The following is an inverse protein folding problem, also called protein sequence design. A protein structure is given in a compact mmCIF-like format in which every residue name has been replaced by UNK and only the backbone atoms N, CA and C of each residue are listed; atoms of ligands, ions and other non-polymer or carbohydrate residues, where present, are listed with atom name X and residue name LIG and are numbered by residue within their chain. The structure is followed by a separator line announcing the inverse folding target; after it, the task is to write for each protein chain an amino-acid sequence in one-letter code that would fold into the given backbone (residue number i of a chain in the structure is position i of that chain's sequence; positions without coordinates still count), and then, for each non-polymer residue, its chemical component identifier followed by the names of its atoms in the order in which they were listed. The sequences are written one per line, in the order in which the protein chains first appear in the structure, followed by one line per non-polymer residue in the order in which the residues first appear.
data_IF_787338426073
#
_entry.id   IF_787338426073
#
_cell.length_a   1.000
_cell.length_b   1.000
_cell.length_c   1.000
_cell.angle_alpha   90.00
_cell.angle_beta   90.00
_cell.angle_gamma   90.00
#
_symmetry.space_group_name_H-M   'P 1'
#
loop_
_entity.id
_entity.type
_entity.pdbx_description
1 polymer ?
#
# COMPACT_ATOMS: atom_id res chain seq x y z
N UNK A 1 35.32 -4.81 -30.90
CA UNK A 1 36.78 -4.37 -30.02
C UNK A 1 36.47 -4.09 -28.61
N UNK A 2 35.85 -3.08 -28.29
CA UNK A 2 34.89 -3.34 -26.97
C UNK A 2 34.76 -3.87 -26.16
N UNK A 3 33.58 -4.83 -26.86
CA UNK A 3 32.58 -6.30 -26.03
C UNK A 3 33.75 -7.00 -25.64
N UNK A 4 34.92 -7.60 -26.29
CA UNK A 4 35.80 -8.05 -25.90
C UNK A 4 36.30 -8.06 -24.95
N UNK A 5 36.73 -7.03 -24.74
CA UNK A 5 37.74 -5.77 -23.61
C UNK A 5 36.45 -6.06 -22.48
N UNK A 6 35.31 -5.23 -22.53
CA UNK A 6 34.45 -5.25 -21.87
C UNK A 6 34.35 -6.87 -20.75
N UNK A 7 34.18 -8.01 -21.46
CA UNK A 7 34.22 -9.65 -20.98
C UNK A 7 35.60 -9.69 -20.44
N UNK A 8 36.47 -9.61 -20.47
CA UNK A 8 37.50 -9.86 -19.78
C UNK A 8 38.25 -8.73 -18.64
N UNK A 9 37.62 -7.80 -18.61
CA UNK A 9 37.18 -6.74 -17.73
C UNK A 9 36.52 -7.55 -16.45
N UNK A 10 35.46 -7.62 -16.94
CA UNK A 10 33.91 -8.29 -16.16
C UNK A 10 34.48 -9.18 -15.24
N UNK A 11 35.27 -10.30 -16.18
CA UNK A 11 35.60 -11.48 -15.79
C UNK A 11 37.08 -10.97 -14.81
N UNK A 12 37.94 -10.32 -14.51
CA UNK A 12 38.96 -9.85 -13.75
C UNK A 12 38.51 -9.48 -12.37
N UNK A 13 37.55 -8.41 -12.65
CA UNK A 13 36.89 -8.17 -11.53
C UNK A 13 35.71 -8.44 -10.65
N UNK A 14 35.22 -9.89 -10.74
CA UNK A 14 34.00 -10.18 -10.60
C UNK A 14 33.65 -9.92 -8.91
N UNK A 15 34.58 -9.88 -7.98
CA UNK A 15 34.31 -9.77 -6.64
C UNK A 15 34.07 -8.06 -6.65
N UNK A 16 34.13 -7.42 -7.43
CA UNK A 16 33.70 -5.88 -7.46
C UNK A 16 32.27 -5.68 -8.13
N UNK A 17 32.40 -6.59 -8.91
CA UNK A 17 30.48 -6.17 -9.61
C UNK A 17 29.36 -7.26 -8.63
N UNK A 18 30.30 -8.09 -8.05
CA UNK A 18 28.73 -9.22 -7.05
C UNK A 18 28.07 -8.55 -6.57
N UNK A 19 28.39 -7.59 -5.26
CA UNK A 19 26.93 -6.66 -4.97
C UNK A 19 26.27 -5.88 -6.37
N UNK A 20 26.88 -5.15 -7.15
CA UNK A 20 26.22 -4.62 -8.21
C UNK A 20 24.81 -5.24 -8.88
N UNK A 21 25.68 -6.56 -9.05
CA UNK A 21 24.93 -7.95 -10.28
C UNK A 21 23.88 -8.37 -9.27
N UNK A 22 24.15 -8.49 -8.17
CA UNK A 22 22.98 -8.91 -6.57
C UNK A 22 21.77 -7.93 -7.21
N UNK A 23 22.21 -6.46 -6.88
CA UNK A 23 21.12 -5.81 -6.28
C UNK A 23 20.51 -5.66 -7.59
N UNK A 24 20.84 -5.49 -9.11
CA UNK A 24 20.15 -5.61 -10.05
C UNK A 24 19.05 -6.45 -10.53
N UNK A 25 19.87 -7.66 -10.29
CA UNK A 25 19.15 -9.62 -10.60
C UNK A 25 18.06 -9.54 -9.32
N UNK A 26 18.04 -8.88 -8.13
CA UNK A 26 16.72 -8.91 -7.32
C UNK A 26 15.72 -7.96 -7.42
N UNK A 27 16.19 -6.37 -7.78
CA UNK A 27 16.01 -5.66 -7.95
C UNK A 27 14.74 -6.07 -9.44
N UNK A 28 15.02 -6.94 -10.12
CA UNK A 28 14.18 -7.22 -11.76
C UNK A 28 13.71 -8.52 -11.17
N UNK A 29 14.29 -9.21 -10.05
CA UNK A 29 12.92 -10.17 -9.59
C UNK A 29 11.80 -10.03 -9.25
N UNK A 30 12.29 -8.59 -7.86
CA UNK A 30 11.17 -8.52 -7.03
C UNK A 30 9.60 -7.85 -8.30
N UNK A 31 10.56 -6.83 -9.27
CA UNK A 31 9.94 -5.86 -9.78
C UNK A 31 8.85 -6.60 -11.19
N UNK A 32 9.53 -7.87 -11.57
CA UNK A 32 8.76 -8.41 -12.34
C UNK A 32 7.66 -9.56 -11.06
N UNK A 33 8.14 -10.01 -10.40
CA UNK A 33 6.92 -10.87 -9.68
C UNK A 33 5.74 -10.13 -9.26
N UNK A 34 5.79 -9.07 -9.05
CA UNK A 34 4.33 -8.06 -8.68
C UNK A 34 4.11 -7.23 -9.53
N UNK A 35 4.63 -7.30 -11.05
CA UNK A 35 4.07 -6.97 -12.50
C UNK A 35 3.07 -8.20 -12.91
N UNK A 36 4.13 -9.54 -12.87
CA UNK A 36 3.31 -10.53 -13.27
C UNK A 36 2.22 -10.88 -12.37
N UNK A 37 2.16 -10.50 -10.90
CA UNK A 37 1.06 -10.41 -10.04
C UNK A 37 -0.32 -9.49 -10.39
N UNK A 38 -0.25 -8.10 -10.35
CA UNK A 38 -1.25 -7.46 -10.69
C UNK A 38 -1.85 -8.00 -12.12
N UNK A 39 -1.08 -8.28 -13.68
CA UNK A 39 -1.37 -8.89 -14.45
C UNK A 39 -1.95 -10.40 -14.62
N UNK A 40 -2.15 -10.98 -13.30
CA UNK A 40 -2.55 -12.29 -13.16
C UNK A 40 -3.81 -12.27 -13.84
N UNK A 41 -4.06 -13.28 -14.68
CA UNK A 41 -5.82 -13.40 -15.21
C UNK A 41 -6.74 -13.76 -13.75
N UNK A 42 -6.22 -14.95 -12.93
CA UNK A 42 -7.07 -15.25 -12.01
C UNK A 42 -6.84 -14.05 -10.98
N UNK A 43 -6.01 -13.01 -10.35
CA UNK A 43 -6.19 -12.15 -10.02
C UNK A 43 -6.81 -11.23 -10.45
N UNK A 44 -7.59 -10.62 -12.19
CA UNK A 44 -8.50 -9.95 -12.57
C UNK A 44 -9.38 -10.58 -12.17
N UNK A 45 -9.79 -11.52 -12.38
CA UNK A 45 -11.17 -12.15 -12.52
C UNK A 45 -11.40 -11.86 -11.17
N UNK A 46 -10.90 -12.02 -9.66
CA UNK A 46 -11.29 -11.75 -8.51
C UNK A 46 -11.48 -10.34 -8.38
N UNK A 47 -11.01 -9.22 -9.25
CA UNK A 47 -11.07 -8.14 -8.70
C UNK A 47 -12.33 -7.23 -10.19
N UNK A 48 -12.64 -8.13 -10.66
CA UNK A 48 -13.72 -7.72 -11.50
C UNK A 48 -14.98 -7.45 -10.56
N UNK A 49 -15.22 -7.67 -9.12
CA UNK A 49 -15.97 -7.52 -8.61
C UNK A 49 -15.48 -6.75 -7.25
N UNK A 50 -14.27 -6.27 -7.45
CA UNK A 50 -13.44 -5.32 -6.47
C UNK A 50 -12.43 -4.58 -7.14
N UNK A 51 -13.25 -3.30 -7.40
CA UNK A 51 -12.35 -2.18 -8.06
C UNK A 51 -10.88 -1.57 -7.19
N UNK A 52 -11.30 -1.64 -5.98
CA UNK A 52 -10.19 -1.74 -4.86
C UNK A 52 -9.42 -2.76 -5.20
N UNK A 53 -9.01 -3.45 -5.07
CA UNK A 53 -7.89 -4.19 -5.19
C UNK A 53 -7.12 -3.78 -6.45
N UNK A 54 -7.58 -3.87 -7.50
CA UNK A 54 -7.07 -3.35 -8.93
C UNK A 54 -6.42 -2.28 -8.50
N UNK A 55 -7.11 -1.24 -8.23
CA UNK A 55 -6.40 -0.17 -7.93
C UNK A 55 -5.03 -0.06 -6.77
N UNK A 56 -5.24 -0.79 -5.56
CA UNK A 56 -4.27 -1.36 -5.38
C UNK A 56 -2.97 -1.99 -5.79
N UNK A 57 -3.26 -2.62 -6.35
CA UNK A 57 -2.23 -3.39 -7.32
C UNK A 57 -1.51 -2.44 -7.83
N UNK A 58 -2.19 -1.82 -8.60
CA UNK A 58 -1.24 -0.78 -9.65
C UNK A 58 -0.20 0.68 -8.68
N UNK A 59 -0.84 0.57 -7.62
CA UNK A 59 -0.36 1.59 -6.83
C UNK A 59 1.05 0.96 -5.92
N UNK A 60 0.53 0.07 -5.86
CA UNK A 60 1.89 -1.19 -5.05
C UNK A 60 3.07 -1.29 -6.23
N UNK A 61 2.48 -1.31 -7.61
CA UNK A 61 3.66 -1.64 -8.51
C UNK A 61 4.43 -0.27 -8.99
N UNK A 62 3.43 0.58 -8.74
CA UNK A 62 4.41 2.05 -9.05
C UNK A 62 5.26 2.33 -7.62
N UNK A 63 4.98 2.32 -7.01
CA UNK A 63 5.75 2.57 -5.69
C UNK A 63 6.61 1.34 -5.48
N UNK A 64 6.83 0.08 -6.33
CA UNK A 64 8.04 -0.40 -6.62
C UNK A 64 8.81 0.02 -7.52
N UNK A 65 7.85 -0.13 -8.46
CA UNK A 65 8.66 1.08 -9.72
C UNK A 65 9.47 2.06 -9.16
N UNK A 66 8.66 3.19 -8.45
CA UNK A 66 9.59 4.40 -8.09
C UNK A 66 10.80 3.81 -6.85
N UNK A 67 10.39 3.17 -5.86
CA UNK A 67 11.62 2.49 -5.46
C UNK A 67 12.73 2.08 -5.73
N UNK A 68 12.49 1.31 -6.79
CA UNK A 68 13.54 0.28 -7.77
C UNK A 68 14.39 1.18 -8.76
N UNK A 69 13.50 2.48 -8.51
CA UNK A 69 14.54 3.68 -9.71
C UNK A 69 15.79 4.23 -8.73
N UNK A 70 14.86 4.31 -7.43
CA UNK A 70 16.58 4.57 -6.39
C UNK A 70 17.68 3.91 -6.35
N UNK A 71 17.27 2.54 -6.09
CA UNK A 71 17.94 1.29 -5.69
C UNK A 71 19.22 1.18 -7.22
N UNK A 72 18.61 1.54 -8.26
CA UNK A 72 18.89 1.03 -9.73
C UNK A 72 20.54 2.23 -9.70
N UNK A 73 19.63 3.67 -9.54
CA UNK A 73 20.17 4.75 -9.72
C UNK A 73 21.56 5.20 -8.08
N UNK A 74 21.05 3.97 -7.35
CA UNK A 74 22.61 3.90 -6.13
C UNK A 74 23.40 3.26 -6.40
N UNK A 75 22.68 1.87 -7.29
CA UNK A 75 23.96 0.88 -7.72
C UNK A 75 24.82 1.25 -8.87
N UNK A 76 24.58 2.26 -9.56
CA UNK A 76 24.95 2.60 -10.81
C UNK A 76 26.20 3.42 -10.11
N UNK A 77 25.88 4.46 -9.32
CA UNK A 77 26.68 5.50 -8.46
C UNK A 77 27.97 4.44 -7.80
N UNK A 78 27.37 3.47 -6.92
CA UNK A 78 28.12 2.93 -6.33
C UNK A 78 28.90 2.64 -6.87
N UNK A 79 28.87 1.71 -8.27
CA UNK A 79 30.23 1.11 -9.62
C UNK A 79 30.61 2.02 -10.03
N UNK A 80 29.98 3.55 -10.28
CA UNK A 80 31.16 4.19 -11.08
C UNK A 80 32.04 4.82 -10.00
N UNK A 81 31.95 4.99 -8.57
CA UNK A 81 32.52 5.30 -7.84
C UNK A 81 33.90 4.27 -7.63
N UNK A 82 33.45 3.09 -7.46
CA UNK A 82 34.49 2.36 -7.02
C UNK A 82 35.96 2.11 -8.37
N UNK A 83 35.06 2.67 -9.63
CA UNK A 83 35.97 2.08 -10.82
C UNK A 83 37.06 3.72 -11.35
N UNK A 84 36.70 4.69 -10.42
CA UNK A 84 37.27 5.68 -10.96
C UNK A 84 38.86 6.16 -10.75
N UNK A 85 39.36 5.44 -10.26
CA UNK A 85 40.88 5.34 -10.15
C UNK A 85 40.94 4.41 -11.28
N UNK A 86 40.48 3.75 -11.84
CA UNK A 86 40.31 2.56 -13.31
C UNK A 86 40.34 3.92 -14.41
N UNK A 87 38.89 4.67 -14.32
CA UNK A 87 39.45 5.64 -15.65
C UNK A 87 40.28 6.39 -15.59
N UNK A 88 40.79 6.96 -14.27
CA UNK A 88 41.87 7.98 -14.51
C UNK A 88 43.03 7.47 -15.17
N UNK A 89 43.27 6.45 -14.73
CA UNK A 89 44.54 5.36 -15.18
C UNK A 89 44.61 4.99 -16.58
N UNK A 90 43.34 4.46 -17.57
CA UNK A 90 43.22 5.08 -18.96
C UNK A 90 43.44 6.05 -19.60
N UNK A 91 42.17 7.18 -18.78
CA UNK A 91 42.92 8.66 -19.44
C UNK A 91 44.39 9.01 -18.85
N UNK A 92 45.17 8.56 -17.79
CA UNK A 92 46.48 8.81 -18.20
C UNK A 92 47.38 8.27 -19.50
N UNK A 93 46.94 6.96 -19.48
CA UNK A 93 47.78 6.31 -20.54
C UNK A 93 47.38 7.02 -22.03
N UNK A 94 46.41 8.16 -21.92
CA UNK A 94 46.47 8.39 -23.25
C UNK A 94 44.94 7.93 -24.24
N UNK A 95 43.91 7.64 -23.62
CA UNK A 95 42.73 6.99 -23.83
C UNK A 95 41.49 7.66 -23.55
N UNK A 96 41.16 8.10 -24.72
CA UNK A 96 39.89 9.31 -25.07
C UNK A 96 38.61 9.19 -23.83
N UNK A 97 38.73 10.64 -23.45
CA UNK A 97 37.40 10.37 -22.27
C UNK A 97 36.19 9.45 -23.33
N UNK A 98 35.93 9.88 -24.54
CA UNK A 98 34.54 9.03 -25.15
C UNK A 98 34.90 8.16 -25.00
N UNK A 99 35.71 7.24 -25.44
CA UNK A 99 36.53 5.80 -25.34
C UNK A 99 36.15 4.77 -24.02
N UNK A 100 36.51 5.69 -22.90
CA UNK A 100 36.51 5.14 -21.66
C UNK A 100 35.26 5.48 -21.26
N UNK A 101 34.28 6.24 -21.37
CA UNK A 101 32.85 6.61 -21.15
C UNK A 101 32.31 5.04 -21.76
N UNK A 102 32.39 5.07 -23.41
CA UNK A 102 32.06 3.92 -24.41
C UNK A 102 32.04 2.46 -23.54
N UNK A 103 33.09 1.93 -22.92
CA UNK A 103 33.78 0.85 -22.77
C UNK A 103 32.96 0.52 -21.18
N UNK A 104 32.99 1.74 -20.17
CA UNK A 104 31.69 1.69 -19.39
C UNK A 104 30.22 1.49 -19.37
N UNK A 105 29.62 1.87 -20.77
CA UNK A 105 28.42 1.91 -20.93
C UNK A 105 28.14 0.17 -21.50
N UNK A 106 29.19 -0.21 -22.30
CA UNK A 106 29.24 -1.55 -22.93
C UNK A 106 29.01 -2.96 -21.93
N UNK A 107 30.45 -2.24 -20.60
CA UNK A 107 30.42 -3.73 -19.58
C UNK A 107 29.46 -3.69 -18.95
N UNK A 108 28.55 -2.25 -18.52
CA UNK A 108 27.55 -2.50 -17.63
C UNK A 108 26.40 -2.53 -18.19
N UNK A 109 26.08 -2.06 -19.49
CA UNK A 109 24.77 -2.58 -20.22
C UNK A 109 24.73 -4.48 -20.72
N UNK A 110 26.31 -5.24 -20.53
CA UNK A 110 26.27 -6.46 -20.38
C UNK A 110 25.76 -6.88 -19.34
N UNK A 111 26.30 -6.44 -18.29
CA UNK A 111 26.10 -7.00 -16.79
C UNK A 111 24.46 -6.55 -16.14
N UNK A 112 23.81 -5.76 -16.79
CA UNK A 112 22.56 -5.10 -16.36
C UNK A 112 21.81 -6.08 -17.43
N UNK A 113 21.92 -6.80 -18.68
CA UNK A 113 21.74 -7.19 -19.77
C UNK A 113 21.30 -8.85 -18.95
N UNK A 114 22.46 -9.36 -18.51
CA UNK A 114 22.25 -10.74 -17.66
C UNK A 114 21.60 -10.58 -16.70
N UNK A 115 22.26 -9.78 -15.54
CA UNK A 115 20.76 -9.71 -14.76
C UNK A 115 19.62 -9.02 -14.39
N UNK A 116 19.56 -8.61 -15.31
CA UNK A 116 18.03 -8.76 -16.00
C UNK A 116 17.08 -9.93 -16.27
N UNK A 117 17.73 -10.55 -17.30
CA UNK A 117 17.61 -11.89 -17.76
C UNK A 117 17.50 -13.12 -16.69
N UNK A 118 18.19 -13.15 -15.46
CA UNK A 118 18.32 -13.88 -14.00
C UNK A 118 17.34 -13.21 -13.31
N UNK A 119 17.24 -11.74 -13.04
CA UNK A 119 16.31 -11.23 -12.49
C UNK A 119 14.76 -11.44 -13.03
N UNK A 120 14.43 -11.70 -14.28
CA UNK A 120 13.06 -11.84 -14.83
C UNK A 120 12.85 -13.87 -14.48
N UNK A 121 13.45 -14.63 -14.34
CA UNK A 121 13.55 -15.63 -14.13
C UNK A 121 13.41 -16.14 -12.68
N UNK A 122 14.24 -15.28 -11.61
CA UNK A 122 14.23 -15.49 -10.39
C UNK A 122 12.46 -15.00 -10.03
N UNK A 123 12.07 -14.44 -10.68
CA UNK A 123 10.75 -13.24 -10.66
C UNK A 123 9.71 -13.84 -10.78
N UNK A 124 9.64 -15.31 -11.54
CA UNK A 124 8.81 -15.93 -12.58
C UNK A 124 8.28 -17.05 -10.94
N UNK A 125 9.52 -17.45 -10.68
CA UNK A 125 9.15 -18.20 -9.45
C UNK A 125 9.20 -17.53 -8.31
N UNK A 126 9.13 -16.41 -7.96
CA UNK A 126 9.27 -15.90 -6.58
C UNK A 126 7.42 -15.24 -6.96
N UNK A 127 7.42 -15.31 -8.36
CA UNK A 127 5.72 -14.56 -8.52
C UNK A 127 4.47 -15.92 -8.08
N UNK A 128 4.70 -16.99 -8.39
CA UNK A 128 4.29 -18.41 -7.70
C UNK A 128 3.97 -18.24 -6.47
N UNK A 129 5.18 -18.13 -5.21
CA UNK A 129 5.03 -17.66 -4.43
C UNK A 129 4.20 -16.91 -3.82
N UNK A 130 4.17 -15.65 -4.17
CA UNK A 130 3.20 -14.29 -3.99
C UNK A 130 1.85 -14.86 -4.33
N UNK A 131 1.79 -15.77 -5.12
CA UNK A 131 0.62 -15.87 -5.50
C UNK A 131 -0.43 -16.82 -5.01
N UNK A 132 0.59 -17.98 -4.19
CA UNK A 132 0.17 -18.52 -3.21
C UNK A 132 -0.16 -18.25 -1.73
N UNK A 133 0.26 -17.11 -1.59
CA UNK A 133 0.13 -16.18 -0.53
C UNK A 133 -1.13 -15.28 -0.54
N UNK A 134 -1.34 -14.85 -1.65
CA UNK A 134 -2.92 -14.49 -2.13
C UNK A 134 -4.17 -15.62 -1.77
N UNK A 135 -3.79 -16.50 -2.43
CA UNK A 135 -4.62 -17.66 -2.04
C UNK A 135 -5.00 -18.12 -1.07
N UNK A 136 -4.02 -18.11 -0.39
CA UNK A 136 -4.13 -18.65 0.99
C UNK A 136 -5.03 -17.17 2.00
N UNK A 137 -4.73 -16.42 1.67
CA UNK A 137 -5.32 -15.35 2.54
C UNK A 137 -6.92 -14.87 1.48
N UNK A 138 -7.30 -15.03 0.80
CA UNK A 138 -8.65 -15.50 0.15
C UNK A 138 -9.32 -16.62 0.26
N UNK A 139 -8.85 -18.04 0.73
CA UNK A 139 -9.26 -18.90 1.04
C UNK A 139 -9.41 -19.95 -0.03
N UNK A 140 -8.89 -19.29 -1.73
CA UNK A 140 -9.34 -19.96 -2.69
C UNK A 140 -8.42 -21.45 -2.70
N UNK A 141 -8.92 -22.18 -3.39
CA UNK A 141 -7.93 -23.39 -3.42
C UNK A 141 -6.80 -23.51 -4.50
N UNK A 142 -5.70 -24.00 -3.60
CA UNK A 142 -4.34 -23.62 -3.95
C UNK A 142 -4.01 -24.56 -5.12
N UNK A 143 -3.51 -23.57 -6.23
CA UNK A 143 -2.66 -24.41 -7.78
C UNK A 143 -1.73 -23.48 -7.32
N UNK A 144 -0.89 -24.18 -7.56
CA UNK A 144 0.45 -23.47 -7.71
C UNK A 144 0.93 -23.72 -9.26
N UNK A 145 0.80 -22.30 -9.88
CA UNK A 145 0.94 -21.97 -11.10
C UNK A 145 2.03 -20.87 -11.44
N UNK A 146 3.25 -21.39 -12.01
CA UNK A 146 4.00 -20.37 -12.13
C UNK A 146 3.75 -19.07 -13.13
N UNK A 147 3.58 -17.99 -12.86
CA UNK A 147 2.86 -17.12 -13.49
C UNK A 147 3.66 -16.40 -14.27
N UNK A 148 3.65 -17.30 -16.01
CA UNK A 148 4.53 -16.99 -16.73
C UNK A 148 3.59 -15.45 -17.59
N UNK A 149 4.38 -14.67 -17.72
CA UNK A 149 2.99 -13.49 -18.79
C UNK A 149 4.28 -12.67 -19.55
N UNK A 150 3.50 -13.16 -20.84
CA UNK A 150 4.97 -11.90 -21.81
C UNK A 150 4.50 -10.39 -21.76
N UNK A 151 3.70 -9.79 -21.19
CA UNK A 151 2.88 -8.72 -20.50
C UNK A 151 3.67 -7.94 -19.65
N UNK A 152 3.87 -9.01 -18.41
CA UNK A 152 4.91 -8.29 -17.06
C UNK A 152 6.16 -8.65 -18.23
N UNK A 153 6.82 -9.06 -18.27
CA UNK A 153 8.20 -9.25 -19.46
C UNK A 153 8.16 -8.38 -20.04
N UNK A 154 7.74 -7.61 -20.95
CA UNK A 154 7.59 -6.84 -21.71
C UNK A 154 7.59 -5.04 -20.93
N UNK A 155 6.88 -5.18 -19.72
CA UNK A 155 6.96 -3.98 -18.96
C UNK A 155 7.51 -4.21 -17.95
N UNK A 156 8.19 -5.18 -17.56
CA UNK A 156 9.48 -5.01 -16.40
C UNK A 156 10.80 -4.41 -17.21
N UNK A 157 11.06 -5.38 -18.51
CA UNK A 157 11.90 -4.58 -19.62
C UNK A 157 11.97 -3.46 -19.78
N UNK A 158 11.21 -3.02 -20.34
CA UNK A 158 10.48 -1.34 -20.51
C UNK A 158 11.08 -0.49 -19.17
N UNK A 159 10.18 -0.79 -17.93
CA UNK A 159 10.54 -0.09 -17.05
C UNK A 159 12.26 -0.51 -16.70
N UNK A 160 12.99 -1.33 -16.74
CA UNK A 160 14.43 -1.49 -16.45
C UNK A 160 15.21 -0.92 -17.05
N UNK A 161 14.78 -0.53 -18.29
CA UNK A 161 15.28 0.17 -19.42
C UNK A 161 15.25 1.21 -19.09
N UNK A 162 14.16 1.87 -18.78
CA UNK A 162 14.34 3.58 -18.40
C UNK A 162 14.85 3.82 -17.41
N UNK A 163 14.74 3.09 -16.03
CA UNK A 163 15.42 3.30 -14.90
C UNK A 163 17.01 3.40 -15.07
N UNK A 164 17.21 1.77 -15.48
CA UNK A 164 18.66 1.91 -15.71
C UNK A 164 19.39 2.67 -16.61
N UNK A 165 18.92 2.80 -18.21
CA UNK A 165 19.19 3.45 -18.96
C UNK A 165 19.41 4.64 -17.91
N UNK A 166 18.57 5.57 -17.48
CA UNK A 166 18.40 6.62 -16.68
C UNK A 166 19.55 6.87 -15.56
N UNK A 167 19.96 6.04 -15.20
CA UNK A 167 20.76 5.69 -13.74
C UNK A 167 22.45 5.81 -15.22
N UNK A 168 22.89 4.68 -15.83
CA UNK A 168 23.99 4.58 -16.69
C UNK A 168 23.77 6.28 -17.58
N UNK A 169 23.11 7.03 -18.10
CA UNK A 169 23.14 7.96 -18.84
C UNK A 169 23.74 9.53 -18.09
N UNK A 170 23.12 8.97 -16.46
CA UNK A 170 23.83 10.14 -15.39
C UNK A 170 25.40 10.24 -15.40
N UNK A 171 25.97 8.35 -15.30
CA UNK A 171 26.63 7.97 -15.02
C UNK A 171 27.91 8.68 -15.97
N UNK A 172 27.23 8.27 -17.19
CA UNK A 172 28.17 8.66 -18.90
C UNK A 172 28.73 10.04 -18.77
N UNK A 173 27.04 11.00 -18.02
CA UNK A 173 27.61 12.79 -18.20
C UNK A 173 28.53 13.12 -16.95
N UNK A 174 28.67 11.71 -15.80
CA UNK A 174 29.38 12.19 -14.83
C UNK A 174 31.43 11.98 -15.36
N UNK A 175 31.34 10.92 -15.89
CA UNK A 175 32.22 10.48 -16.55
C UNK A 175 33.23 11.52 -17.61
N UNK A 176 31.86 12.32 -17.82
CA UNK A 176 32.23 13.14 -19.25
C UNK A 176 33.28 14.64 -18.54
N UNK A 177 32.34 14.99 -17.51
CA UNK A 177 32.63 16.38 -16.75
C UNK A 177 33.67 16.12 -15.56
N UNK A 178 34.21 15.31 -15.64
CA UNK A 178 34.90 15.01 -14.31
C UNK A 178 36.44 15.03 -15.10
N UNK A 179 37.47 15.61 -14.43
CA UNK A 179 38.45 16.13 -14.89
C UNK A 179 39.49 14.53 -14.11
N UNK A 180 40.53 14.34 -14.47
CA UNK A 180 41.67 13.15 -14.33
C UNK A 180 41.94 13.14 -13.16
N UNK A 181 42.34 14.52 -12.50
CA UNK A 181 42.75 14.80 -10.97
C UNK A 181 41.52 14.94 -10.14
N UNK A 182 40.33 14.81 -10.67
CA UNK A 182 38.89 14.96 -9.60
C UNK A 182 38.80 13.21 -9.70
N UNK A 183 39.12 12.20 -10.14
CA UNK A 183 38.86 11.07 -10.35
C UNK A 183 39.81 10.50 -9.62
N UNK A 184 41.42 11.27 -9.29
CA UNK A 184 42.11 10.23 -9.07
C UNK A 184 41.99 10.50 -7.24
N UNK A 185 41.81 11.85 -6.50
CA UNK A 185 42.07 12.33 -5.51
C UNK A 185 40.80 12.10 -5.00
N UNK A 186 39.52 12.01 -5.83
CA UNK A 186 38.39 12.24 -4.93
C UNK A 186 37.82 11.49 -3.66
N UNK A 187 38.71 10.70 -3.51
CA UNK A 187 38.54 9.76 -2.03
C UNK A 187 39.75 10.75 -0.98
N UNK A 188 40.80 11.66 -1.48
CA UNK A 188 41.00 12.19 -1.03
C UNK A 188 40.51 13.71 -0.06
N UNK A 189 39.58 14.46 -1.02
CA UNK A 189 38.89 15.43 -0.88
C UNK A 189 38.15 15.76 0.36
N UNK A 190 38.59 16.37 1.29
CA UNK A 190 38.07 16.20 2.67
C UNK A 190 36.80 17.94 2.16
N UNK A 191 35.38 16.74 2.53
CA UNK A 191 34.23 18.09 2.55
C UNK A 191 34.11 18.82 3.75
N UNK A 192 34.69 20.21 3.44
CA UNK A 192 34.70 21.29 4.04
C UNK A 192 33.61 21.88 4.85
N UNK A 193 33.50 21.84 5.82
CA UNK A 193 31.94 22.16 6.46
C UNK A 193 32.44 23.42 7.58
N UNK A 194 31.74 24.63 6.88
CA UNK A 194 32.26 26.24 7.46
C UNK A 194 31.50 26.06 8.64
N UNK A 195 32.23 27.05 10.27
CA UNK A 195 31.13 27.25 10.80
C UNK A 195 29.81 27.94 10.90
N UNK A 196 29.60 28.73 10.11
CA UNK A 196 28.16 28.78 9.58
C UNK A 196 26.81 27.44 9.35
N UNK A 197 27.68 26.28 8.93
CA UNK A 197 26.82 25.23 8.78
C UNK A 197 26.00 24.62 10.21
N UNK A 198 26.24 25.07 11.22
CA UNK A 198 26.03 24.89 12.40
C UNK A 198 24.75 25.41 12.73
N UNK A 199 24.21 26.18 12.36
CA UNK A 199 23.29 27.54 12.88
C UNK A 199 22.39 27.09 11.77
N UNK A 200 22.82 26.83 10.33
CA UNK A 200 21.83 26.36 9.13
C UNK A 200 21.56 25.19 9.30
N UNK A 201 22.45 24.04 9.72
CA UNK A 201 21.81 22.74 10.66
C UNK A 201 20.54 22.37 11.49
N UNK A 202 21.02 23.20 12.55
CA UNK A 202 20.16 23.61 13.60
C UNK A 202 18.66 23.99 13.01
N UNK A 203 18.64 25.04 12.16
CA UNK A 203 17.37 25.60 11.62
C UNK A 203 16.59 24.87 10.95
N UNK A 204 17.53 23.90 10.15
CA UNK A 204 16.74 23.41 8.81
C UNK A 204 16.46 22.11 9.46
N UNK A 205 16.98 21.43 10.40
CA UNK A 205 16.45 20.33 11.28
C UNK A 205 15.59 20.89 12.00
N UNK A 206 15.26 21.96 12.73
CA UNK A 206 14.34 22.67 13.43
C UNK A 206 12.57 23.27 12.57
N UNK A 207 12.80 23.16 11.33
CA UNK A 207 11.91 23.71 10.36
C UNK A 207 11.72 21.99 9.50
N UNK A 208 12.65 21.19 9.42
CA UNK A 208 12.45 19.62 8.96
C UNK A 208 11.43 19.59 9.86
N UNK A 209 11.26 19.16 11.22
CA UNK A 209 10.82 18.64 12.52
C UNK A 209 9.08 19.56 12.48
N UNK A 210 9.25 20.91 12.08
CA UNK A 210 7.99 21.38 12.09
C UNK A 210 6.97 21.10 10.73
N UNK A 211 7.31 20.38 9.67
CA UNK A 211 7.41 20.41 8.18
C UNK A 211 6.62 19.07 8.59
N UNK A 212 7.21 17.98 9.38
CA UNK A 212 6.73 16.97 9.49
C UNK A 212 5.49 16.87 10.60
N UNK A 213 5.40 17.76 12.09
CA UNK A 213 4.40 18.02 12.86
C UNK A 213 2.87 18.56 11.26
N UNK A 214 3.11 19.06 10.57
CA UNK A 214 2.34 19.80 9.78
C UNK A 214 1.97 18.59 8.99
N UNK A 215 2.66 18.03 8.34
CA UNK A 215 2.11 17.12 7.32
C UNK A 215 1.49 15.85 8.37
N UNK A 216 1.58 15.35 9.73
CA UNK A 216 0.90 14.83 10.42
C UNK A 216 -0.30 15.18 10.69
N UNK A 217 -0.54 16.59 10.94
CA UNK A 217 -1.63 17.43 10.89
C UNK A 217 -2.79 17.10 10.14
N UNK A 218 -1.91 17.75 8.63
CA UNK A 218 -2.45 17.58 7.16
C UNK A 218 -3.31 15.95 6.65
N UNK A 219 -2.24 14.69 7.22
CA UNK A 219 -3.17 13.77 6.74
C UNK A 219 -4.41 13.53 7.57
N UNK A 220 -4.14 13.92 9.16
CA UNK A 220 -5.05 13.16 9.67
C UNK A 220 -6.95 13.92 9.75
N UNK A 221 -6.37 15.20 9.00
CA UNK A 221 -7.79 16.33 8.22
C UNK A 221 -8.08 15.47 7.48
N UNK A 222 -7.06 15.00 6.52
CA UNK A 222 -7.51 14.40 5.18
C UNK A 222 -7.86 12.92 5.38
N UNK A 223 -7.87 12.58 6.45
CA UNK A 223 -8.57 10.94 6.93
C UNK A 223 -9.94 11.30 7.40
N UNK A 224 -10.48 12.48 7.37
CA UNK A 224 -11.65 12.82 8.10
C UNK A 224 -12.81 13.32 6.99
N UNK A 225 -12.15 13.74 5.89
CA UNK A 225 -12.75 14.30 4.37
C UNK A 225 -13.39 13.30 4.02
N UNK A 226 -14.53 13.64 3.95
CA UNK A 226 -15.08 12.39 2.99
C UNK A 226 -15.49 12.60 1.18
N UNK A 227 -14.65 13.61 0.73
CA UNK A 227 -14.78 14.18 -0.75
C UNK A 227 -13.39 13.54 -1.26
N UNK A 228 -13.63 13.77 -2.41
CA UNK A 228 -12.39 14.01 -3.58
C UNK A 228 -10.95 14.63 -3.05
N UNK A 229 -11.15 15.80 -2.68
CA UNK A 229 -10.33 16.77 -1.92
C UNK A 229 -9.31 16.00 -0.81
N UNK A 230 -10.14 14.67 -0.21
CA UNK A 230 -8.60 14.17 1.01
C UNK A 230 -7.87 13.04 0.04
N UNK A 231 -8.30 12.84 -1.18
CA UNK A 231 -6.79 12.83 -1.91
C UNK A 231 -5.98 13.50 -2.07
N UNK A 232 -5.72 14.78 -2.24
CA UNK A 232 -5.02 15.94 -2.35
C UNK A 232 -4.52 16.24 -1.15
N UNK A 233 -5.56 16.08 0.04
CA UNK A 233 -5.09 16.10 1.34
C UNK A 233 -3.82 15.43 2.13
N UNK A 234 -4.50 13.90 1.89
CA UNK A 234 -3.52 12.79 2.17
C UNK A 234 -2.20 12.80 1.37
N UNK A 235 -2.00 12.90 0.02
CA UNK A 235 -0.93 13.23 -1.31
C UNK A 235 0.19 14.17 -0.54
N UNK A 236 -0.72 15.56 -0.48
CA UNK A 236 0.31 16.35 0.11
C UNK A 236 0.81 16.35 1.18
N UNK A 237 0.53 15.36 2.41
CA UNK A 237 0.76 15.07 3.80
C UNK A 237 2.01 14.64 3.35
N UNK A 238 1.51 12.77 2.55
CA UNK A 238 2.87 12.24 2.51
C UNK A 238 4.31 12.61 1.80
N UNK A 239 4.06 13.71 1.00
CA UNK A 239 4.72 14.51 0.10
C UNK A 239 6.03 15.35 1.50
N UNK A 240 4.77 15.97 2.11
CA UNK A 240 5.57 16.76 3.34
C UNK A 240 6.05 16.30 4.21
N UNK A 241 5.98 14.49 4.48
CA UNK A 241 6.46 13.80 5.45
C UNK A 241 7.73 13.11 5.06
N UNK A 242 7.94 13.01 3.41
CA UNK A 242 8.82 12.24 2.50
C UNK A 242 9.99 13.24 2.79
N UNK A 243 9.68 14.42 2.37
CA UNK A 243 10.67 15.77 2.26
C UNK A 243 11.51 16.06 3.90
N UNK A 244 10.37 15.55 4.81
CA UNK A 244 10.97 15.87 6.31
C UNK A 244 11.64 14.73 7.13
N UNK A 245 11.45 13.31 6.10
CA UNK A 245 12.44 12.38 6.67
C UNK A 245 13.79 12.39 5.88
N UNK A 246 13.75 12.83 4.05
CA UNK A 246 14.88 13.25 3.95
C UNK A 246 15.84 14.63 4.48
N UNK A 247 15.27 15.37 4.74
CA UNK A 247 16.40 16.57 5.45
C UNK A 247 16.66 16.08 7.07
N UNK A 248 15.63 15.50 7.57
CA UNK A 248 16.30 15.41 8.80
C UNK A 248 17.65 14.47 9.04
N UNK A 249 17.20 13.07 7.86
CA UNK A 249 18.54 12.23 7.90
C UNK A 249 19.26 12.92 7.34
N UNK A 250 19.50 13.53 6.38
CA UNK A 250 20.55 14.38 5.79
C UNK A 250 21.38 15.21 6.58
N UNK A 251 20.20 16.32 7.54
CA UNK A 251 21.53 16.91 8.93
C UNK A 251 21.55 16.43 9.95
N UNK A 252 20.83 15.41 10.50
CA UNK A 252 21.29 14.51 11.59
C UNK A 252 22.72 14.23 11.61
N UNK A 253 23.48 13.42 11.06
CA UNK A 253 24.95 13.40 10.87
C UNK A 253 25.59 14.29 10.94
N UNK A 254 26.15 15.50 10.07
CA UNK A 254 26.66 16.96 10.39
C UNK A 254 26.21 17.43 11.02
N UNK A 255 24.88 17.61 12.24
CA UNK A 255 24.93 17.96 13.28
C UNK A 255 25.66 17.42 14.63
N UNK A 256 25.41 16.00 14.41
CA UNK A 256 26.50 15.39 15.55
C UNK A 256 27.46 15.53 15.78
N UNK A 257 28.19 15.55 14.34
CA UNK A 257 29.57 15.93 13.83
C UNK A 257 29.87 17.28 14.76
N UNK A 258 29.49 18.21 14.31
CA UNK A 258 29.70 19.59 14.58
C UNK A 258 29.40 19.23 15.70
N UNK A 259 28.70 18.67 17.14
CA UNK A 259 28.84 19.06 18.40
C UNK A 259 29.22 18.44 18.77
N UNK A 260 29.84 16.77 18.31
CA UNK A 260 31.38 16.09 19.29
C UNK A 260 32.57 17.03 18.67
N UNK A 261 32.43 17.62 17.78
CA UNK A 261 33.68 18.67 17.29
C UNK A 261 34.03 20.08 18.11
N UNK A 262 32.51 20.13 18.66
CA UNK A 262 32.38 21.63 19.66
C UNK A 262 33.16 21.07 20.92
N UNK A 263 32.97 19.92 21.48
CA UNK A 263 33.65 19.76 22.62
C UNK A 263 35.07 19.38 22.81
N UNK A 264 35.74 20.23 23.09
CA UNK A 264 37.59 20.18 23.42
C UNK A 264 37.86 18.86 23.91
N UNK A 265 37.34 18.21 25.50
CA UNK A 265 37.75 17.24 26.30
C UNK A 265 37.07 15.81 25.23
N UNK A 266 35.85 15.76 24.38
CA UNK A 266 35.85 14.93 23.58
C UNK A 266 36.80 15.11 22.47
N UNK A 267 37.07 15.65 21.72
CA UNK A 267 37.72 15.71 20.60
C UNK A 267 39.16 15.08 20.65
N UNK A 268 39.76 15.88 22.25
CA UNK A 268 41.22 15.67 22.37
C UNK A 268 41.21 14.08 22.96
N UNK A 269 40.53 13.43 23.66
CA UNK A 269 40.32 12.42 24.12
C UNK A 269 40.90 11.18 23.15
N UNK A 270 42.07 10.32 23.80
CA UNK A 270 42.49 8.89 23.08
C UNK A 270 42.20 9.30 21.29
N UNK A 271 41.86 8.30 20.56
CA UNK A 271 41.85 7.84 19.37
C UNK A 271 40.87 9.04 18.59
N UNK A 272 39.58 9.55 19.54
CA UNK A 272 38.71 11.22 18.79
C UNK A 272 38.94 11.31 17.68
N UNK A 273 39.93 11.74 18.00
CA UNK A 273 40.39 13.02 16.71
C UNK A 273 40.72 12.39 15.56
N UNK A 274 40.97 11.00 15.15
CA UNK A 274 41.04 10.06 14.34
C UNK A 274 40.02 9.97 13.94
N UNK A 275 38.56 9.52 14.60
CA UNK A 275 37.79 8.87 14.03
C UNK A 275 36.91 10.11 13.23
N UNK A 276 36.61 11.41 14.15
CA UNK A 276 36.39 12.63 14.06
C UNK A 276 36.81 13.12 12.58
N UNK A 277 38.03 13.07 11.80
CA UNK A 277 38.69 13.08 11.37
C UNK A 277 38.06 12.67 9.76
N UNK A 278 38.45 11.37 9.87
CA UNK A 278 37.89 9.88 9.54
C UNK A 278 36.43 10.30 8.37
N UNK A 279 35.46 10.39 9.79
CA UNK A 279 34.10 10.68 9.78
C UNK A 279 33.80 12.35 8.56
N UNK A 280 34.57 13.17 9.22
CA UNK A 280 34.35 14.69 8.90
C UNK A 280 34.31 14.54 7.27
N UNK A 281 35.75 13.61 6.24
CA UNK A 281 35.76 13.59 5.40
C UNK A 281 34.71 13.19 4.27
N UNK A 282 33.48 12.85 4.96
CA UNK A 282 32.33 12.22 4.01
C UNK A 282 31.30 11.91 4.39
N UNK A 283 30.87 13.04 5.50
CA UNK A 283 29.46 13.17 6.18
C UNK A 283 28.34 13.84 5.61
N UNK A 284 28.49 14.29 4.80
CA UNK A 284 28.00 15.19 4.03
C UNK A 284 27.67 14.09 2.84
N UNK A 285 28.17 13.55 2.26
CA UNK A 285 27.94 12.64 1.05
C UNK A 285 27.08 11.24 1.81
N UNK A 286 27.95 10.61 3.13
CA UNK A 286 27.32 9.95 3.74
C UNK A 286 25.92 10.21 4.46
N UNK A 287 25.43 11.42 4.95
CA UNK A 287 24.33 11.91 5.18
C UNK A 287 23.01 11.75 3.93
N UNK A 288 23.77 12.21 2.36
CA UNK A 288 22.45 11.87 1.59
C UNK A 288 21.85 10.60 1.37
N UNK A 289 22.97 9.35 1.40
CA UNK A 289 22.93 8.20 1.26
C UNK A 289 22.03 7.68 2.61
N UNK A 290 22.25 8.07 3.60
CA UNK A 290 21.56 7.87 5.04
C UNK A 290 19.73 8.21 4.58
N UNK A 291 19.62 9.64 4.54
CA UNK A 291 18.15 10.12 3.48
C UNK A 291 17.96 9.55 3.09
N UNK A 292 18.58 8.80 1.41
CA UNK A 292 17.65 7.97 0.93
C UNK A 292 17.38 6.87 1.31
N UNK A 293 17.97 5.56 2.33
CA UNK A 293 18.08 5.08 2.81
C UNK A 293 16.98 5.00 3.78
N UNK A 294 16.89 6.04 4.50
CA UNK A 294 15.99 6.27 5.50
C UNK A 294 14.56 6.73 4.77
N UNK A 295 14.26 7.42 3.66
CA UNK A 295 13.04 7.27 2.82
C UNK A 295 12.82 5.62 2.35
N UNK A 296 13.46 4.86 1.57
CA UNK A 296 13.33 3.34 1.34
C UNK A 296 12.89 2.84 2.40
N UNK A 297 13.39 2.98 3.53
CA UNK A 297 13.25 2.00 5.11
C UNK A 297 11.59 3.06 5.16
N UNK A 298 11.25 4.07 5.16
CA UNK A 298 9.77 4.62 5.94
C UNK A 298 9.04 4.31 5.13
N UNK A 299 9.39 3.79 3.35
CA UNK A 299 7.99 3.50 2.84
C UNK A 299 7.75 1.90 2.86
N UNK A 300 9.23 1.25 2.89
CA UNK A 300 8.63 0.13 3.11
C UNK A 300 8.05 -0.60 3.53
N UNK A 301 8.72 0.08 5.57
CA UNK A 301 7.69 -0.20 6.41
C UNK A 301 6.09 0.45 7.30
N UNK A 302 5.75 1.60 6.06
CA UNK A 302 4.90 2.06 6.21
C UNK A 302 3.85 1.10 5.39
N UNK A 303 4.31 0.47 3.54
CA UNK A 303 3.92 -0.32 3.16
C UNK A 303 3.40 -1.40 3.74
N UNK A 304 4.46 -2.24 4.18
CA UNK A 304 3.77 -3.33 5.57
C UNK A 304 3.26 -3.37 5.72
N UNK A 305 3.10 -1.89 6.95
CA UNK A 305 2.09 -1.43 8.11
C UNK A 305 0.83 -1.62 7.42
N UNK A 306 0.47 -0.95 6.20
CA UNK A 306 -0.80 -0.62 5.76
C UNK A 306 -1.46 -2.02 4.95
N UNK A 307 -0.17 -3.11 4.78
CA UNK A 307 -1.01 -4.58 3.65
C UNK A 307 -1.02 -5.11 5.39
N UNK A 308 -0.76 -5.37 6.63
CA UNK A 308 -0.74 -6.60 7.40
C UNK A 308 -2.38 -5.52 8.61
N UNK A 309 -2.34 -4.25 8.58
CA UNK A 309 -3.47 -3.67 9.01
C UNK A 309 -4.93 -3.90 8.11
N UNK A 310 -4.13 -3.69 6.52
CA UNK A 310 -5.55 -4.12 5.63
C UNK A 310 -6.04 -5.24 5.64
N UNK A 311 -4.71 -6.41 5.79
CA UNK A 311 -5.46 -7.73 5.52
C UNK A 311 -5.90 -8.24 6.99
N UNK A 312 -5.43 -8.02 8.00
CA UNK A 312 -6.13 -7.91 9.50
C UNK A 312 -7.80 -7.38 10.06
N UNK A 313 -7.87 -6.35 9.28
CA UNK A 313 -8.76 -5.25 8.85
C UNK A 313 -9.89 -5.81 8.28
N UNK A 314 -9.69 -6.21 7.18
CA UNK A 314 -9.83 -6.80 5.94
C UNK A 314 -11.03 -8.11 6.28
N UNK A 315 -9.99 -9.08 7.11
CA UNK A 315 -10.56 -10.55 7.74
C UNK A 315 -11.60 -10.03 9.15
N UNK A 316 -11.35 -9.21 10.04
CA UNK A 316 -12.23 -8.94 11.06
C UNK A 316 -13.38 -8.15 10.33
N UNK A 317 -13.15 -7.05 9.47
CA UNK A 317 -15.09 -6.83 8.82
C UNK A 317 -15.67 -7.55 8.41
N UNK A 318 -14.92 -8.54 7.38
CA UNK A 318 -15.85 -9.93 6.88
C UNK A 318 -16.20 -11.05 7.95
N UNK A 319 -15.74 -11.06 9.06
CA UNK A 319 -16.43 -11.91 10.21
C UNK A 319 -17.57 -11.20 10.59
N UNK A 320 -17.36 -9.86 10.86
CA UNK A 320 -17.65 -9.02 11.52
C UNK A 320 -19.67 -8.52 10.72
N UNK A 321 -19.22 -8.22 8.99
CA UNK A 321 -19.94 -7.61 8.74
C UNK A 321 -20.65 -9.10 7.50
N UNK A 322 -20.50 -9.84 7.38
CA UNK A 322 -21.12 -10.92 6.83
C UNK A 322 -20.80 -12.51 7.78
N UNK A 323 -21.98 -12.09 8.50
CA UNK A 323 -22.37 -13.17 9.96
C UNK A 323 -22.84 -14.31 8.90
N UNK A 324 -23.81 -14.26 7.91
CA UNK A 324 -24.05 -15.42 7.05
C UNK A 324 -23.29 -16.13 5.83
N UNK A 325 -22.71 -17.24 6.20
CA UNK A 325 -22.29 -18.30 5.11
C UNK A 325 -22.46 -17.80 3.78
N UNK A 326 -23.84 -18.07 3.23
CA UNK A 326 -24.66 -17.55 2.15
C UNK A 326 -25.84 -16.91 2.03
N UNK A 327 -26.18 -15.75 1.31
CA UNK A 327 -27.29 -15.05 1.05
C UNK A 327 -27.28 -15.06 -0.76
N UNK A 328 -29.06 -15.08 -0.27
CA UNK A 328 -29.84 -14.85 -2.02
C UNK A 328 -30.68 -13.79 -2.15
N UNK A 329 -30.56 -12.62 -2.94
CA UNK A 329 -30.81 -11.49 -3.07
C UNK A 329 -32.11 -11.31 -4.04
N UNK A 330 -33.04 -11.02 -4.07
CA UNK A 330 -34.35 -11.11 -5.78
C UNK A 330 -34.90 -9.87 -4.88
N UNK A 331 -34.37 -8.70 -5.97
CA UNK A 331 -35.68 -7.78 -6.12
C UNK A 331 -36.62 -7.89 -7.36
N UNK A 332 -37.73 -8.87 -6.73
CA UNK A 332 -38.53 -9.33 -7.69
C UNK A 332 -39.92 -9.46 -6.40
N UNK A 333 -41.14 -8.76 -7.11
CA UNK A 333 -42.06 -10.00 -6.54
C UNK A 333 -42.19 -11.24 -6.53
N UNK A 334 -41.60 -11.93 -5.91
CA UNK A 334 -41.14 -13.52 -5.84
C UNK A 334 -42.25 -13.95 -4.40
N UNK A 335 -42.88 -15.14 -3.53
CA UNK A 335 -43.12 -15.73 -3.01
C UNK A 335 -42.30 -16.54 -2.59
N UNK A 336 -42.31 -16.39 -0.76
CA UNK A 336 -41.09 -17.30 0.09
C UNK A 336 -40.89 -18.72 -0.88
N UNK A 337 -42.43 -19.47 -1.42
CA UNK A 337 -42.32 -20.49 -1.81
C UNK A 337 -41.08 -20.90 -2.90
N UNK A 338 -41.33 -19.77 -3.64
CA UNK A 338 -39.85 -19.59 -4.92
C UNK A 338 -38.22 -19.83 -3.50
N UNK A 339 -38.29 -18.88 -2.36
CA UNK A 339 -36.73 -19.29 -1.64
C UNK A 339 -36.98 -20.27 -1.41
N UNK A 340 -37.75 -21.46 -1.06
CA UNK A 340 -38.04 -22.72 -0.48
C UNK A 340 -37.48 -23.51 -2.06
N UNK A 341 -37.64 -22.97 -2.98
CA UNK A 341 -37.27 -23.84 -4.21
C UNK A 341 -35.18 -23.66 -3.76
N UNK A 342 -34.91 -22.53 -3.95
CA UNK A 342 -33.50 -22.46 -3.44
C UNK A 342 -32.99 -22.91 -2.63
N UNK A 343 -33.56 -22.60 -1.69
CA UNK A 343 -33.37 -23.77 0.14
C UNK A 343 -33.16 -24.80 -0.40
N UNK A 344 -33.99 -25.74 -1.17
CA UNK A 344 -33.87 -27.03 -1.06
C UNK A 344 -32.66 -27.53 -2.22
N UNK A 345 -32.54 -26.52 -3.09
CA UNK A 345 -31.38 -26.90 -4.24
C UNK A 345 -30.23 -27.10 -3.40
N UNK A 346 -29.94 -26.18 -2.21
CA UNK A 346 -28.54 -26.08 -1.64
C UNK A 346 -28.58 -26.86 -0.65
N UNK A 347 -29.48 -27.36 0.70
CA UNK A 347 -29.53 -28.34 1.17
C UNK A 347 -28.76 -30.02 0.22
N UNK A 348 -29.65 -30.23 -0.69
CA UNK A 348 -29.05 -31.40 -1.40
C UNK A 348 -27.35 -31.18 -1.70
N UNK A 349 -26.26 -30.39 -1.75
CA UNK A 349 -25.08 -29.90 -1.51
C UNK A 349 -24.38 -29.53 -0.77
N UNK A 350 -25.50 -28.86 0.50
CA UNK A 350 -24.29 -28.40 1.25
C UNK A 350 -25.49 -28.72 3.11
N UNK A 351 -24.61 -29.11 3.81
CA UNK A 351 -25.49 -29.08 5.05
C UNK A 351 -25.30 -27.77 5.49
N UNK A 352 -26.85 -27.08 5.01
CA UNK A 352 -27.49 -25.98 6.48
C UNK A 352 -27.88 -26.53 7.16
N UNK A 353 -27.53 -25.24 8.56
CA UNK A 353 -27.75 -25.64 10.29
C UNK A 353 -28.85 -24.66 10.28
N UNK A 354 -28.42 -23.34 9.74
CA UNK A 354 -29.97 -22.73 9.66
C UNK A 354 -30.04 -21.89 8.04
N UNK A 355 -31.54 -21.37 8.47
CA UNK A 355 -31.94 -20.30 7.95
C UNK A 355 -33.04 -19.32 7.91
N UNK A 356 -33.22 -18.29 6.87
CA UNK A 356 -34.18 -17.64 7.27
C UNK A 356 -34.87 -16.89 5.47
N UNK A 357 -36.40 -16.68 5.66
CA UNK A 357 -36.11 -15.76 4.94
C UNK A 357 -37.41 -14.66 4.84
N UNK A 358 -36.64 -13.53 4.52
CA UNK A 358 -37.50 -12.24 4.87
C UNK A 358 -37.98 -11.36 4.30
N UNK A 359 -38.19 -10.59 4.41
CA UNK A 359 -39.24 -9.42 3.57
C UNK A 359 -38.53 -7.82 3.63
N UNK A 360 -38.30 -7.36 2.59
CA UNK A 360 -37.93 -5.88 3.14
C UNK A 360 -38.81 -4.97 1.91
N UNK A 361 -39.40 -4.13 3.22
CA UNK A 361 -40.46 -3.53 2.77
C UNK A 361 -39.91 -1.81 2.61
N UNK A 362 -40.41 -1.43 1.37
CA UNK A 362 -39.70 0.52 0.97
C UNK A 362 -40.38 1.09 1.70
N UNK A 363 -40.03 2.05 2.15
CA UNK A 363 -41.20 3.23 3.40
C UNK A 363 -41.40 4.20 2.53
N UNK A 364 -42.64 4.60 1.93
CA UNK A 364 -43.47 5.43 0.87
C UNK A 364 -42.87 6.47 1.23
N UNK A 365 -41.99 7.54 0.04
CA UNK A 365 -41.50 8.60 0.14
C UNK A 365 -39.89 8.63 0.80
N UNK A 366 -39.64 7.77 1.07
CA UNK A 366 -38.34 7.45 1.36
C UNK A 366 -37.51 6.28 0.86
N UNK A 367 -36.55 6.38 0.84
CA UNK A 367 -35.34 5.46 0.08
C UNK A 367 -35.01 4.54 1.14
N UNK A 368 -35.50 4.35 1.91
CA UNK A 368 -35.53 3.72 3.63
C UNK A 368 -36.42 2.04 3.44
N UNK A 369 -35.34 1.21 3.37
CA UNK A 369 -35.92 0.06 3.80
C UNK A 369 -36.21 -0.43 5.46
N UNK A 370 -37.29 -1.26 5.29
CA UNK A 370 -37.93 -1.64 7.06
C UNK A 370 -37.86 -3.11 7.12
N UNK A 371 -37.78 -3.66 8.08
CA UNK A 371 -38.15 -4.86 8.38
C UNK A 371 -39.31 -4.94 9.32
N UNK A 372 -39.70 -6.33 9.28
CA UNK A 372 -40.59 -6.82 10.46
C UNK A 372 -40.24 -6.99 11.64
N UNK A 373 -40.08 -6.74 12.78
CA UNK A 373 -39.81 -7.09 14.12
C UNK A 373 -39.59 -8.75 14.23
N UNK A 374 -40.60 -9.58 13.57
CA UNK A 374 -40.29 -11.30 13.65
C UNK A 374 -39.20 -11.66 12.95
N UNK A 375 -39.11 -10.75 11.71
CA UNK A 375 -38.43 -11.26 10.64
C UNK A 375 -36.82 -10.90 11.01
N UNK A 376 -36.77 -9.61 12.10
CA UNK A 376 -35.80 -9.33 12.23
C UNK A 376 -35.11 -10.40 13.68
N UNK A 377 -36.20 -10.50 14.37
CA UNK A 377 -35.60 -11.52 15.93
C UNK A 377 -35.58 -12.95 15.08
N UNK A 378 -36.26 -13.14 13.59
CA UNK A 378 -35.45 -14.48 13.28
C UNK A 378 -34.03 -14.25 13.15
N UNK A 379 -33.78 -13.73 12.27
CA UNK A 379 -32.01 -12.79 12.40
C UNK A 379 -31.16 -12.94 13.09
N UNK A 380 -31.76 -12.30 14.46
CA UNK A 380 -30.71 -12.12 15.52
C UNK A 380 -30.83 -13.50 16.00
N UNK A 381 -31.62 -14.73 15.95
CA UNK A 381 -31.50 -15.94 16.61
C UNK A 381 -30.82 -16.67 15.95
N UNK A 382 -30.67 -16.88 14.63
CA UNK A 382 -29.55 -17.29 13.71
C UNK A 382 -28.17 -16.93 14.28
N UNK A 383 -27.97 -16.20 14.38
CA UNK A 383 -26.64 -14.95 15.04
C UNK A 383 -26.36 -15.31 16.41
N UNK A 384 -27.44 -15.63 17.14
CA UNK A 384 -27.43 -16.29 18.59
C UNK A 384 -27.05 -14.88 19.84
N UNK A 385 -28.06 -13.79 18.72
CA UNK A 385 -28.33 -12.77 19.32
C UNK A 385 -29.98 -12.78 20.57
N UNK A 386 -29.59 -11.76 21.60
CA UNK A 386 -31.10 -11.94 22.02
C UNK A 386 -32.07 -11.31 21.10
N UNK A 387 -33.35 -11.68 21.25
CA UNK A 387 -34.47 -11.10 20.62
C UNK A 387 -34.78 -9.50 21.06
N UNK A 388 -35.01 -8.63 20.71
CA UNK A 388 -35.46 -7.61 20.84
C UNK A 388 -37.01 -7.33 20.69
N UNK A 389 -37.64 -6.42 21.75
CA UNK A 389 -39.19 -6.28 21.87
C UNK A 389 -39.33 -4.94 21.51
N UNK A 390 -40.16 -4.41 21.01
CA UNK A 390 -40.77 -2.79 20.84
C UNK A 390 -42.40 -3.08 21.19
N UNK A 391 -43.28 -1.83 21.44
CA UNK A 391 -44.67 -1.71 21.44
C UNK A 391 -45.17 -1.43 20.01
N UNK A 392 -46.11 -1.36 19.95
CA UNK A 392 -47.06 -1.14 18.59
C UNK A 392 -46.87 0.42 17.80
N UNK A 393 -46.57 0.96 18.74
CA UNK A 393 -46.29 2.35 18.47
C UNK A 393 -44.86 2.88 18.17
N UNK A 394 -43.98 2.15 18.31
CA UNK A 394 -42.42 1.97 18.58
C UNK A 394 -41.99 1.71 16.88
N UNK A 395 -40.94 2.13 16.74
CA UNK A 395 -39.64 1.57 15.75
C UNK A 395 -38.02 1.73 16.60
N UNK A 396 -37.56 0.95 15.82
CA UNK A 396 -35.77 0.61 16.06
C UNK A 396 -34.85 0.70 14.60
N UNK A 397 -33.94 1.54 14.80
CA UNK A 397 -33.17 1.52 14.08
C UNK A 397 -32.25 0.73 13.62
N UNK A 398 -31.57 -0.04 13.24
CA UNK A 398 -30.74 -1.21 12.70
C UNK A 398 -29.24 -0.32 11.62
N UNK A 399 -28.30 -0.06 12.56
CA UNK A 399 -26.79 0.53 11.66
C UNK A 399 -25.85 0.02 12.43
N UNK A 400 -25.55 -1.02 11.53
CA UNK A 400 -24.23 -1.63 12.12
C UNK A 400 -22.97 -1.05 11.56
N UNK A 401 -23.12 0.19 10.77
CA UNK A 401 -21.92 0.79 9.97
C UNK A 401 -21.77 2.39 11.00
N UNK A 402 -20.50 2.10 11.69
CA UNK A 402 -20.40 3.12 12.96
C UNK A 402 -19.99 4.43 12.32
N UNK A 403 -19.94 4.80 10.78
CA UNK A 403 -19.88 6.06 10.20
C UNK A 403 -20.72 6.58 9.64
N UNK A 404 -22.03 6.13 10.19
CA UNK A 404 -23.97 6.27 10.11
C UNK A 404 -24.49 6.47 11.50
N UNK A 405 -23.96 5.96 12.61
CA UNK A 405 -24.62 5.90 13.80
C UNK A 405 -24.70 7.20 14.43
N UNK A 406 -23.23 8.28 14.00
CA UNK A 406 -23.68 9.21 14.64
C UNK A 406 -24.61 10.72 14.41
N UNK A 407 -24.86 10.50 13.04
CA UNK A 407 -26.14 11.13 12.23
C UNK A 407 -27.68 10.85 12.21
N UNK A 408 -27.73 9.33 12.26
CA UNK A 408 -28.83 8.73 12.74
C UNK A 408 -29.00 9.32 13.76
N UNK A 409 -28.40 9.36 15.13
CA UNK A 409 -28.80 9.94 16.71
C UNK A 409 -29.17 11.09 16.32
N UNK A 410 -28.29 11.99 15.46
CA UNK A 410 -28.79 13.27 15.49
C UNK A 410 -30.09 13.82 14.73
N UNK A 411 -30.35 12.92 13.94
CA UNK A 411 -31.61 12.94 13.04
C UNK A 411 -32.56 12.51 14.02
N UNK A 412 -32.19 11.39 14.96
CA UNK A 412 -33.32 11.05 15.99
C UNK A 412 -33.84 11.70 16.74
N UNK A 413 -32.82 12.50 17.53
CA UNK A 413 -32.48 13.60 18.51
C UNK A 413 -33.76 15.29 17.59
N UNK A 414 -33.58 15.07 16.52
CA UNK A 414 -34.29 16.40 15.91
C UNK A 414 -35.41 15.95 15.61
N UNK A 415 -35.85 14.49 14.86
CA UNK A 415 -37.31 13.92 14.81
C UNK A 415 -37.64 12.47 15.60
N UNK A 416 -37.90 12.16 16.57
CA UNK A 416 -38.03 11.04 16.98
C UNK A 416 -39.45 10.22 16.71
N UNK A 417 -40.32 10.91 15.48
CA UNK A 417 -41.54 10.08 15.09
C UNK A 417 -41.10 10.15 13.86
N UNK A 418 -41.81 8.79 13.32
CA UNK A 418 -42.19 9.11 12.02
C UNK A 418 -43.91 8.63 11.30
N UNK A 419 -44.21 9.37 10.62
CA UNK A 419 -45.87 8.56 10.37
C UNK A 419 -45.61 7.94 8.92
N UNK A 420 -46.29 6.65 9.50
CA UNK A 420 -46.52 5.39 7.84
C UNK A 420 -48.00 5.62 8.33
N UNK A 421 -48.35 5.33 6.49
CA UNK A 421 -49.96 5.13 6.52
C UNK A 421 -50.69 5.94 7.22
N UNK A 422 -50.37 7.14 7.72
CA UNK A 422 -50.93 7.63 8.43
C UNK A 422 -51.17 7.24 10.41
N UNK A 423 -50.22 5.70 10.65
CA UNK A 423 -49.51 6.08 12.38
C UNK A 423 -48.75 6.54 12.34
N UNK A 424 -48.54 7.28 13.30
CA UNK A 424 -47.43 8.03 14.19
C UNK A 424 -46.71 6.66 14.83
N UNK A 425 -45.33 6.80 14.73
CA UNK A 425 -44.65 5.73 15.58
C UNK A 425 -43.52 5.95 16.24
N UNK A 426 -43.32 6.05 17.57
CA UNK A 426 -42.31 6.62 18.12
C UNK A 426 -40.70 6.06 18.23
N UNK A 427 -39.59 6.58 18.35
CA UNK A 427 -38.49 6.02 18.49
C UNK A 427 -38.48 5.69 19.76
N UNK A 428 -37.85 3.70 19.86
CA UNK A 428 -38.04 2.93 21.24
C UNK A 428 -37.00 4.12 22.14
N UNK A 429 -36.43 3.30 23.10
CA UNK A 429 -35.77 3.98 24.57
C UNK A 429 -34.26 3.73 24.39
N UNK A 430 -33.81 2.43 23.37
CA UNK A 430 -32.62 1.80 22.89
C UNK A 430 -32.90 2.14 21.57
N UNK A 431 -32.77 3.17 20.27
CA UNK A 431 -33.25 3.60 19.28
C UNK A 431 -32.53 2.87 17.80
N UNK A 432 -31.33 2.61 18.60
CA UNK A 432 -30.07 1.94 17.60
C UNK A 432 -29.66 0.95 17.64
N UNK A 433 -29.29 0.22 17.27
CA UNK A 433 -28.89 -1.19 17.43
C UNK A 433 -27.71 -1.55 16.18
N UNK A 434 -26.29 -1.47 17.00
CA UNK A 434 -25.55 -1.72 16.02
C UNK A 434 -25.00 -3.42 15.70
N UNK A 435 -25.26 -4.49 16.25
CA UNK A 435 -24.89 -5.32 16.36
C UNK A 435 -24.70 -5.83 14.77
N UNK A 436 -23.60 -6.77 14.03
CA UNK A 436 -23.41 -6.99 12.88
C UNK A 436 -24.62 -8.41 12.29
N UNK A 437 -25.17 -7.88 11.58
CA UNK A 437 -26.00 -8.55 10.56
C UNK A 437 -26.51 -8.47 8.81
N UNK A 438 -25.49 -7.95 8.62
CA UNK A 438 -24.78 -7.93 7.15
C UNK A 438 -25.70 -6.86 6.42
N UNK A 439 -25.89 -5.48 7.11
CA UNK A 439 -26.53 -4.41 6.74
C UNK A 439 -26.78 -4.38 5.09
N UNK A 440 -25.38 -4.39 4.62
CA UNK A 440 -25.57 -4.14 3.41
C UNK A 440 -26.62 -4.25 2.41
N UNK A 441 -26.98 -5.92 2.28
CA UNK A 441 -27.97 -6.69 1.73
C UNK A 441 -29.51 -5.75 2.38
N UNK A 442 -29.71 -5.84 3.70
CA UNK A 442 -30.63 -4.99 3.92
C UNK A 442 -30.77 -3.41 3.08
N UNK A 443 -29.85 -2.64 3.82
CA UNK A 443 -30.09 -1.38 3.78
C UNK A 443 -30.05 -0.57 2.20
N UNK A 444 -29.33 -1.69 1.59
CA UNK A 444 -28.47 -0.54 -0.29
C UNK A 444 -28.00 0.07 0.28
N UNK A 445 -27.65 1.21 -0.50
CA UNK A 445 -27.26 2.54 -0.23
C UNK A 445 -27.34 3.60 1.16
N UNK A 446 -28.23 3.22 1.65
CA UNK A 446 -29.19 4.34 2.88
C UNK A 446 -28.20 3.66 4.60
N UNK A 447 -27.32 3.51 4.07
CA UNK A 447 -26.70 3.25 5.88
C UNK A 447 -27.68 2.57 7.23
N UNK A 448 -28.99 2.25 6.97
CA UNK A 448 -29.95 1.67 8.14
C UNK A 448 -30.85 1.28 7.45
N UNK A 449 -31.37 0.40 8.59
CA UNK A 449 -33.02 -0.52 8.64
C UNK A 449 -33.53 0.02 9.37
N UNK A 450 -35.27 0.34 9.00
CA UNK A 450 -36.09 0.53 10.02
C UNK A 450 -36.67 -1.02 10.47
N UNK A 451 -36.81 -1.16 12.15
CA UNK A 451 -37.40 -2.15 12.32
C UNK A 451 -38.61 -1.78 12.87
N UNK A 452 -39.77 -2.44 12.25
CA UNK A 452 -41.23 -2.20 12.68
C UNK A 452 -42.15 -3.29 13.17
N UNK A 453 -42.92 -2.79 13.70
CA UNK A 453 -44.05 -3.65 14.20
C UNK A 453 -44.49 -4.39 12.97
N UNK A 454 -44.94 -5.67 13.48
CA UNK A 454 -45.18 -6.68 12.11
C UNK A 454 -46.61 -6.20 11.41
N UNK A 455 -47.57 -5.73 12.24
CA UNK A 455 -48.84 -4.82 12.01
C UNK A 455 -48.53 -3.71 11.08
N UNK A 456 -47.13 -2.80 10.95
CA UNK A 456 -46.97 -2.02 10.65
C UNK A 456 -46.51 -2.30 8.85
N UNK A 457 -45.61 -3.09 9.26
CA UNK A 457 -44.38 -3.51 8.37
C UNK A 457 -45.38 -4.41 7.30
N UNK A 458 -46.86 -4.80 7.85
CA UNK A 458 -47.18 -5.79 6.54
C UNK A 458 -48.42 -5.23 6.04
N UNK A 459 -48.52 -3.64 6.26
CA UNK A 459 -49.18 -2.72 5.30
C UNK A 459 -47.96 -1.64 4.51
N UNK A 460 -47.02 -2.15 4.69
CA UNK A 460 -45.88 -1.32 3.24
C UNK A 460 -45.79 -2.84 2.02
N UNK A 461 -45.57 -2.20 1.06
CA UNK A 461 -44.90 -2.92 0.07
C UNK A 461 -44.12 -3.45 0.17
N UNK A 462 -43.51 -5.07 0.09
CA UNK A 462 -42.69 -5.71 0.35
C UNK A 462 -42.20 -6.31 -0.98
N UNK A 463 -41.35 -5.27 -1.77
CA UNK A 463 -41.06 -5.47 -2.83
C UNK A 463 -39.35 -6.18 -3.08
N UNK A 464 -38.73 -6.91 -2.19
CA UNK A 464 -37.51 -7.15 -2.21
C UNK A 464 -37.95 -8.39 -0.78
N UNK A 465 -37.10 -9.73 -1.55
CA UNK A 465 -36.90 -11.00 -0.56
C UNK A 465 -35.57 -11.47 -0.48
N UNK A 466 -35.35 -11.51 0.31
CA UNK A 466 -33.69 -12.39 1.05
C UNK A 466 -33.63 -13.83 1.71
N UNK A 467 -32.93 -14.62 1.53
CA UNK A 467 -32.82 -15.77 2.12
C UNK A 467 -31.13 -15.50 2.84
N UNK A 468 -31.28 -15.68 3.81
CA UNK A 468 -29.97 -16.41 4.22
C UNK A 468 -29.67 -17.32 5.10
N UNK A 469 -28.70 -17.97 5.31
CA UNK A 469 -28.06 -19.23 5.79
C UNK A 469 -26.90 -19.47 6.26
N UNK A 470 -26.93 -20.65 7.37
CA UNK A 470 -25.70 -20.47 8.33
C UNK A 470 -24.98 -21.61 7.46
N UNK A 471 -24.44 -22.07 7.18
CA UNK A 471 -23.95 -23.54 6.48
C UNK A 471 -22.79 -24.39 7.72
N UNK A 472 -22.72 -25.92 8.46
CA UNK A 472 -22.03 -26.38 8.78
C UNK A 472 -20.64 -27.18 8.60
#
# INVERSE_FOLDING_TARGET
MYAKLAFRNIRRSLRDYIIYFVTLTLTAALMYSFLALGLSPDILAMTENMSMLTTGILILSALIAFMSSFVIGYAVRFMLGQRKKEFAAYELMGMEVKTVRNLFLVENGIIGGVAFLLGALIGTGLSGLLNQVIQNIFEVPHTYRVLFSFRAWGMTLFFFILMYGFGMFRAAKVIRRQKVIDLLYDNQKNEEIGFHSLLRSVLTGLLSIAVMVAGVILLEKGLHIQTNEALLYCGGACLLILVAVYELHRKIPVLLYLLAKRNPQRKYREENLFFLGQIGRRIQSSGRTMAVVAILLTISLTTMFIGLTMGAGYKANMEAYYPYDAGVAIDAPLTKDSMNSVLSFVEERCKVEDSATYYLYTVPGKSIEALSLSDYNRLREILGLSSVSISNNEFLVHCDTWNYVDDIQQRLEQQSEITLNGQTLTAAETPILTEPMEQYQMAGTNGYVLVLPDKVASQLSGEKIRLVMKLA
#
